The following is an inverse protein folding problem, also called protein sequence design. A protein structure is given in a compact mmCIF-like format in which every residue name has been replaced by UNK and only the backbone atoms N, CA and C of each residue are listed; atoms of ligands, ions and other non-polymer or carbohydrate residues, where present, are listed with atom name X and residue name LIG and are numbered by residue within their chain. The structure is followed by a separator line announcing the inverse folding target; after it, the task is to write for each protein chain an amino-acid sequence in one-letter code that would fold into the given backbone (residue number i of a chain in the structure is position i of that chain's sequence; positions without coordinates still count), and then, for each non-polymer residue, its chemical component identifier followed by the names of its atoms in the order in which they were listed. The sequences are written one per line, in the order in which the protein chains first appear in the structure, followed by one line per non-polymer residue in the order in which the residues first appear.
data_IF_294148488904
#
_entry.id   IF_294148488904
#
_cell.length_a   1.000
_cell.length_b   1.000
_cell.length_c   1.000
_cell.angle_alpha   90.00
_cell.angle_beta   90.00
_cell.angle_gamma   90.00
#
_symmetry.space_group_name_H-M   'P 1'
#
loop_
_entity.id
_entity.type
_entity.pdbx_description
1 polymer ?
#
# COMPACT_ATOMS: atom_id res chain seq x y z
N UNK A 1 44.95 22.54 44.68
CA UNK A 1 44.68 21.81 42.79
C UNK A 1 43.46 21.53 43.14
N UNK A 2 42.31 21.72 41.69
CA UNK A 2 41.00 21.23 42.10
C UNK A 2 40.76 20.48 40.85
N UNK A 3 40.96 19.37 40.45
CA UNK A 3 40.19 18.59 39.61
C UNK A 3 38.95 18.42 39.30
N UNK A 4 38.63 19.15 38.14
CA UNK A 4 36.98 19.34 37.75
C UNK A 4 37.05 18.20 36.46
N UNK A 5 36.33 17.36 36.74
CA UNK A 5 36.40 16.19 35.90
C UNK A 5 35.19 16.44 35.10
N UNK A 6 35.03 16.55 33.69
CA UNK A 6 34.24 16.47 32.74
C UNK A 6 33.84 15.16 32.39
N UNK A 7 32.28 14.98 32.89
CA UNK A 7 31.43 13.88 32.32
C UNK A 7 31.04 14.67 30.70
N UNK A 8 31.65 13.85 29.89
CA UNK A 8 30.87 13.92 28.32
C UNK A 8 29.57 12.82 28.33
N UNK A 9 28.32 13.64 28.11
CA UNK A 9 27.40 12.68 28.69
C UNK A 9 26.89 12.50 26.76
N UNK A 10 27.58 11.09 26.59
CA UNK A 10 27.17 10.73 24.81
C UNK A 10 25.84 10.14 24.72
N UNK A 11 25.05 11.34 24.07
CA UNK A 11 23.76 10.96 23.81
C UNK A 11 23.87 10.23 22.50
N UNK A 12 23.40 8.70 22.72
CA UNK A 12 23.12 7.78 21.53
C UNK A 12 21.83 8.30 21.04
N UNK A 13 22.01 8.84 19.70
CA UNK A 13 21.01 9.08 19.12
C UNK A 13 20.61 7.86 18.52
N UNK A 14 19.93 6.71 19.12
CA UNK A 14 18.99 5.80 18.05
C UNK A 14 18.58 6.09 17.21
N UNK A 15 18.94 6.34 15.96
CA UNK A 15 18.21 6.59 14.28
C UNK A 15 17.72 4.85 14.56
N UNK A 16 15.99 5.84 14.67
CA UNK A 16 15.60 4.27 13.94
C UNK A 16 15.04 4.32 13.21
N UNK A 17 15.97 3.38 12.40
CA UNK A 17 15.56 3.28 10.30
C UNK A 17 14.35 2.44 10.70
N UNK A 18 13.57 2.85 10.03
CA UNK A 18 12.17 2.61 10.04
C UNK A 18 12.81 0.95 8.70
N UNK A 19 12.79 -0.04 9.66
CA UNK A 19 12.90 -1.39 8.73
C UNK A 19 12.01 -1.91 7.73
N UNK A 20 12.63 -1.59 6.05
CA UNK A 20 11.34 -2.32 5.46
C UNK A 20 10.94 -3.52 6.15
N UNK A 21 9.56 -3.72 5.63
CA UNK A 21 9.00 -4.98 6.22
C UNK A 21 9.32 -6.32 5.36
N UNK A 22 10.14 -6.80 6.67
CA UNK A 22 10.45 -8.57 5.72
C UNK A 22 9.17 -8.78 4.75
N UNK A 23 9.95 -8.94 3.57
CA UNK A 23 8.89 -9.43 2.53
C UNK A 23 9.00 -11.18 2.19
N UNK A 24 7.58 -11.89 1.79
CA UNK A 24 8.08 -13.12 1.76
C UNK A 24 8.33 -14.06 0.35
N UNK A 25 7.98 -13.29 -0.40
CA UNK A 25 9.49 -13.19 -1.51
C UNK A 25 10.07 -11.87 -2.15
N UNK A 26 11.04 -12.50 -2.76
CA UNK A 26 12.25 -11.22 -3.66
C UNK A 26 11.49 -10.57 -5.08
N UNK A 27 11.72 -9.54 -5.12
CA UNK A 27 11.26 -8.99 -6.61
C UNK A 27 11.36 -9.93 -7.87
N UNK A 28 12.53 -10.00 -7.83
CA UNK A 28 12.89 -11.34 -8.82
C UNK A 28 11.86 -12.98 -8.82
N UNK A 29 11.58 -13.35 -7.68
CA UNK A 29 10.38 -14.21 -7.32
C UNK A 29 9.25 -13.76 -7.79
N UNK A 30 8.33 -12.56 -7.67
CA UNK A 30 7.35 -12.35 -8.01
C UNK A 30 7.08 -12.41 -9.00
N UNK A 31 5.72 -13.02 -9.53
CA UNK A 31 5.50 -13.09 -11.06
C UNK A 31 5.22 -11.55 -12.01
N UNK A 32 6.11 -12.31 -13.53
CA UNK A 32 6.74 -11.03 -14.45
C UNK A 32 5.52 -10.50 -15.07
N UNK A 33 4.62 -9.40 -14.66
CA UNK A 33 3.21 -9.02 -14.91
C UNK A 33 3.64 -8.28 -16.51
N UNK A 34 4.55 -8.14 -17.15
CA UNK A 34 4.91 -8.08 -18.76
C UNK A 34 4.11 -9.19 -19.68
N UNK A 35 3.88 -10.38 -19.08
CA UNK A 35 3.53 -11.43 -19.47
C UNK A 35 2.21 -11.80 -19.35
N UNK A 36 1.82 -11.21 -18.33
CA UNK A 36 0.33 -11.79 -18.07
C UNK A 36 -0.63 -10.54 -17.76
N UNK A 37 -0.18 -9.05 -18.33
CA UNK A 37 -0.82 -8.09 -18.42
C UNK A 37 -1.02 -7.52 -19.46
N UNK A 38 -2.21 -6.45 -19.61
CA UNK A 38 -1.85 -5.81 -21.36
C UNK A 38 -1.17 -4.67 -21.48
N UNK A 39 -0.28 -4.49 -22.12
CA UNK A 39 0.29 -3.14 -22.61
C UNK A 39 -0.63 -1.99 -21.73
N UNK A 40 0.55 -0.83 -21.64
CA UNK A 40 -0.35 0.10 -21.19
C UNK A 40 -0.76 0.83 -22.93
N UNK A 41 -2.01 1.83 -23.08
CA UNK A 41 -2.63 1.90 -24.16
C UNK A 41 -1.72 2.96 -25.07
N UNK A 42 -1.35 2.96 -26.34
CA UNK A 42 -0.97 3.59 -27.17
C UNK A 42 -1.28 4.72 -27.63
N UNK A 43 -0.83 6.01 -27.78
CA UNK A 43 -1.17 6.96 -27.76
C UNK A 43 -2.32 7.47 -28.68
N UNK A 44 -2.19 6.84 -29.31
CA UNK A 44 -3.43 7.04 -30.72
C UNK A 44 -5.00 5.84 -30.27
N UNK A 45 -5.14 5.30 -29.19
CA UNK A 45 -6.03 4.23 -28.96
C UNK A 45 -7.03 5.03 -28.16
N UNK A 46 -8.11 4.56 -28.40
CA UNK A 46 -9.25 4.81 -27.54
C UNK A 46 -9.15 4.80 -25.82
N UNK A 47 -8.66 4.13 -25.63
CA UNK A 47 -8.14 3.39 -24.06
C UNK A 47 -7.21 4.52 -23.74
N UNK A 48 -5.96 5.51 -24.59
CA UNK A 48 -5.10 6.59 -24.25
C UNK A 48 -6.28 8.15 -24.45
N UNK A 49 -7.48 7.92 -24.93
CA UNK A 49 -8.03 8.98 -25.46
C UNK A 49 -9.05 9.28 -24.11
N UNK A 50 -9.50 7.94 -23.41
CA UNK A 50 -10.02 7.84 -22.02
C UNK A 50 -9.06 8.32 -20.64
N UNK A 51 -7.99 7.81 -21.01
CA UNK A 51 -6.86 8.16 -20.08
C UNK A 51 -6.64 9.86 -20.28
N UNK A 52 -6.70 10.32 -21.07
CA UNK A 52 -6.83 11.72 -21.22
C UNK A 52 -7.88 12.50 -20.92
N UNK A 53 -9.05 12.24 -20.83
CA UNK A 53 -10.45 12.44 -20.34
C UNK A 53 -10.29 12.45 -18.63
N UNK A 54 -9.85 11.42 -18.11
CA UNK A 54 -9.54 10.96 -16.40
C UNK A 54 -8.96 11.95 -15.98
N UNK A 55 -7.52 12.02 -16.86
CA UNK A 55 -6.93 13.25 -16.23
C UNK A 55 -7.60 14.66 -16.25
N UNK A 56 -8.00 15.22 -17.24
CA UNK A 56 -8.34 16.75 -17.56
C UNK A 56 -9.81 16.46 -16.09
N UNK A 57 -10.76 15.59 -16.10
CA UNK A 57 -11.47 15.47 -14.86
C UNK A 57 -11.16 15.62 -13.60
N UNK A 58 -10.14 14.96 -13.07
CA UNK A 58 -8.69 14.86 -12.33
C UNK A 58 -8.45 16.08 -11.37
N UNK A 59 -8.33 17.11 -12.55
CA UNK A 59 -7.77 18.29 -12.29
C UNK A 59 -9.09 19.36 -11.80
N UNK A 60 -10.32 19.08 -12.43
CA UNK A 60 -11.41 19.39 -11.62
C UNK A 60 -11.56 19.20 -10.67
N UNK A 61 -11.19 18.04 -10.14
CA UNK A 61 -11.42 17.25 -8.39
C UNK A 61 -10.51 18.02 -7.58
N UNK A 62 -9.57 18.73 -7.65
CA UNK A 62 -8.36 19.24 -7.61
C UNK A 62 -9.21 20.62 -6.34
N UNK A 63 -9.99 20.99 -7.06
CA UNK A 63 -10.91 22.02 -6.62
C UNK A 63 -11.44 22.28 -5.31
N UNK A 64 -11.94 21.20 -5.38
CA UNK A 64 -12.88 20.62 -3.73
C UNK A 64 -11.42 20.36 -2.79
N UNK A 65 -11.57 21.17 -1.99
CA UNK A 65 -10.33 21.47 -0.58
C UNK A 65 -10.79 19.72 0.23
N UNK A 66 -11.49 19.23 0.65
CA UNK A 66 -12.17 18.34 1.42
C UNK A 66 -10.98 17.26 0.60
N UNK A 67 -11.58 16.92 -0.63
CA UNK A 67 -11.03 16.02 -1.28
C UNK A 67 -9.41 16.53 -1.71
N UNK A 68 -9.03 17.16 -1.66
CA UNK A 68 -7.21 17.92 -1.56
C UNK A 68 -6.65 17.21 -0.77
N UNK A 69 -7.05 17.19 0.41
CA UNK A 69 -6.87 16.82 1.93
C UNK A 69 -6.55 15.33 1.96
N UNK A 70 -7.67 14.86 1.23
CA UNK A 70 -7.62 12.90 1.61
C UNK A 70 -6.74 12.52 0.48
N UNK A 71 -6.53 13.25 -0.73
CA UNK A 71 -5.46 12.67 -1.71
C UNK A 71 -4.24 13.11 -1.42
N UNK A 72 -3.32 14.31 -0.65
CA UNK A 72 -2.04 14.49 -0.11
C UNK A 72 -2.05 13.60 0.60
N UNK A 73 -3.08 13.32 1.75
CA UNK A 73 -3.04 12.35 2.99
C UNK A 73 -2.95 11.05 2.27
N UNK A 74 -3.53 10.39 1.33
CA UNK A 74 -3.20 9.06 0.22
C UNK A 74 -2.04 8.89 -0.15
N UNK A 75 -1.54 10.00 -0.66
CA UNK A 75 0.02 10.11 -1.78
C UNK A 75 1.13 9.91 -0.60
N UNK A 76 1.23 9.69 1.14
CA UNK A 76 2.36 9.59 1.63
C UNK A 76 2.92 7.65 1.13
N UNK A 77 4.07 7.93 0.90
CA UNK A 77 4.63 6.72 0.64
C UNK A 77 5.02 5.66 1.75
N UNK A 78 4.01 5.36 2.49
CA UNK A 78 4.24 4.61 4.10
C UNK A 78 3.27 3.96 4.62
N UNK A 79 3.21 2.82 4.97
CA UNK A 79 2.60 1.13 5.09
C UNK A 79 2.00 1.56 6.53
N UNK A 80 2.53 2.15 7.67
CA UNK A 80 2.10 2.93 8.68
C UNK A 80 0.52 3.91 8.36
N UNK A 81 0.93 4.78 7.28
CA UNK A 81 -0.03 5.54 7.40
C UNK A 81 -0.97 4.95 6.43
N UNK A 82 -0.76 3.72 5.62
CA UNK A 82 -1.70 2.78 4.70
C UNK A 82 -2.45 2.39 5.93
N UNK A 83 -1.54 1.95 6.92
CA UNK A 83 -2.52 0.52 7.99
C UNK A 83 -3.70 1.86 9.22
N UNK A 84 -2.99 3.35 9.01
CA UNK A 84 -4.05 4.48 9.16
C UNK A 84 -5.04 4.40 8.60
N UNK A 85 -5.19 4.51 6.79
CA UNK A 85 -6.00 4.83 6.00
C UNK A 85 -7.31 3.69 5.85
N UNK A 86 -6.76 2.29 6.11
CA UNK A 86 -7.14 0.97 6.23
C UNK A 86 -8.12 0.80 7.54
N UNK A 87 -7.40 1.23 8.68
CA UNK A 87 -7.97 1.08 10.35
C UNK A 87 -9.57 1.17 10.34
N UNK A 88 -10.54 2.65 9.54
CA UNK A 88 -11.60 2.32 9.45
C UNK A 88 -12.39 1.61 8.41
N UNK A 89 -12.25 1.21 7.67
CA UNK A 89 -13.14 0.28 6.94
C UNK A 89 -12.86 -1.13 7.11
N UNK A 90 -11.50 -1.24 8.01
CA UNK A 90 -11.49 -2.62 8.43
C UNK A 90 -12.54 -3.16 9.88
N UNK A 91 -12.53 -1.63 10.34
CA UNK A 91 -13.17 -1.98 11.92
C UNK A 91 -12.41 -1.89 13.12
N UNK A 92 -11.22 -2.00 13.25
CA UNK A 92 -10.46 -2.26 14.20
C UNK A 92 -8.91 -1.06 13.67
N UNK A 93 -8.47 -0.75 14.61
CA UNK A 93 -6.91 -0.14 14.77
C UNK A 93 -5.65 -0.88 14.30
N UNK A 94 -5.27 -0.52 13.21
CA UNK A 94 -4.38 -1.55 12.24
C UNK A 94 -2.66 -0.93 12.84
N UNK A 95 -2.37 -1.53 14.01
CA UNK A 95 -1.23 -1.09 14.81
C UNK A 95 -0.23 -2.02 15.08
N UNK A 96 1.16 -1.53 15.00
CA UNK A 96 2.52 -2.95 16.08
C UNK A 96 1.54 -3.19 17.87
N UNK A 97 1.18 -1.90 17.77
CA UNK A 97 0.80 -1.79 19.51
C UNK A 97 -0.61 -2.52 20.15
N UNK A 98 -1.58 -2.33 18.84
CA UNK A 98 -2.98 -2.54 19.64
C UNK A 98 -3.37 -4.38 18.78
N UNK A 99 -2.60 -4.45 17.19
CA UNK A 99 -3.29 -5.25 16.32
C UNK A 99 -1.91 -6.02 16.00
N UNK A 100 -0.74 -6.45 16.64
CA UNK A 100 0.21 -6.68 16.25
C UNK A 100 0.24 -8.13 15.06
N UNK A 101 -0.38 -9.16 15.40
CA UNK A 101 -0.19 -9.92 14.39
C UNK A 101 -0.93 -9.60 12.89
N UNK A 102 -2.20 -8.58 12.96
CA UNK A 102 -2.91 -8.39 12.11
C UNK A 102 -1.97 -6.86 11.27
N UNK A 103 -1.40 -6.41 12.09
CA UNK A 103 -0.02 -5.32 11.45
C UNK A 103 0.70 -6.17 10.66
N UNK A 104 1.61 -7.29 11.29
CA UNK A 104 2.22 -7.86 10.75
C UNK A 104 1.68 -8.47 9.13
N UNK A 105 0.61 -9.04 9.39
CA UNK A 105 0.61 -9.45 8.30
C UNK A 105 0.05 -8.48 6.93
N UNK A 106 -0.54 -8.04 7.17
CA UNK A 106 -0.79 -6.71 6.57
C UNK A 106 0.47 -6.10 6.13
N UNK A 107 1.67 -5.06 6.92
CA UNK A 107 2.82 -5.25 6.30
C UNK A 107 3.78 -6.11 5.65
N UNK A 108 3.79 -6.83 6.21
CA UNK A 108 4.49 -7.97 5.26
C UNK A 108 4.12 -8.36 3.87
N UNK A 109 2.53 -8.45 3.69
CA UNK A 109 1.58 -8.98 3.15
C UNK A 109 1.46 -7.59 1.81
N UNK A 110 1.03 -6.61 2.18
CA UNK A 110 1.05 -5.32 1.27
C UNK A 110 2.73 -5.10 0.20
N UNK A 111 3.62 -5.23 1.34
CA UNK A 111 5.16 -4.88 1.08
C UNK A 111 5.65 -6.29 0.00
N UNK A 112 5.05 -7.20 0.33
CA UNK A 112 5.50 -8.25 -0.27
C UNK A 112 4.62 -8.41 -2.15
N UNK A 113 3.47 -8.05 -2.07
CA UNK A 113 2.75 -7.58 -3.39
C UNK A 113 3.32 -6.69 -4.15
N UNK A 114 3.48 -5.40 -3.63
CA UNK A 114 4.22 -4.09 -4.03
C UNK A 114 5.21 -4.26 -4.75
N UNK A 115 6.01 -5.27 -4.66
CA UNK A 115 7.40 -5.78 -5.23
C UNK A 115 6.93 -6.11 -6.95
N UNK A 116 5.60 -6.65 -6.91
CA UNK A 116 5.39 -7.22 -9.06
C UNK A 116 5.55 -6.10 -9.57
N UNK A 117 5.13 -4.82 -8.83
CA UNK A 117 5.10 -3.56 -9.75
C UNK A 117 6.62 -3.29 -10.58
N UNK A 118 7.68 -4.07 -9.76
CA UNK A 118 8.79 -3.03 -10.40
C UNK A 118 9.46 -3.55 -11.43
N UNK A 119 9.29 -4.86 -12.17
CA UNK A 119 9.53 -4.90 -13.36
C UNK A 119 8.72 -4.16 -14.39
N UNK A 120 7.73 -4.75 -14.57
CA UNK A 120 6.71 -3.87 -15.38
C UNK A 120 6.75 -2.00 -15.62
N UNK A 121 7.68 -1.65 -14.25
CA UNK A 121 7.88 0.25 -14.23
C UNK A 121 9.33 0.57 -15.54
N UNK A 122 9.95 -0.60 -15.07
CA UNK A 122 11.62 -0.85 -15.88
C UNK A 122 10.88 -0.69 -17.09
N UNK A 123 10.27 -1.83 -17.90
CA UNK A 123 9.82 -2.36 -18.62
C UNK A 123 9.54 -0.94 -19.49
N UNK A 124 7.87 -0.91 -19.39
CA UNK A 124 7.20 0.14 -19.89
C UNK A 124 7.44 1.59 -20.07
N UNK A 125 8.35 2.16 -18.84
CA UNK A 125 8.87 3.32 -18.42
C UNK A 125 8.37 4.42 -19.04
N UNK A 126 6.43 4.12 -19.02
CA UNK A 126 5.33 4.69 -18.98
C UNK A 126 5.64 6.17 -18.59
N UNK A 127 5.87 7.36 -19.47
CA UNK A 127 5.61 8.68 -18.92
C UNK A 127 4.54 8.92 -18.41
N UNK A 128 4.36 9.83 -17.47
CA UNK A 128 3.41 10.15 -16.22
C UNK A 128 2.55 11.33 -16.63
N UNK A 129 1.09 11.62 -16.40
CA UNK A 129 0.72 12.94 -17.00
C UNK A 129 0.94 14.23 -16.75
N UNK A 130 1.23 14.55 -15.59
CA UNK A 130 1.93 15.62 -15.55
C UNK A 130 3.37 15.66 -16.47
N UNK A 131 4.11 15.06 -16.41
CA UNK A 131 5.49 14.80 -17.23
C UNK A 131 5.24 15.13 -18.29
N UNK A 132 3.80 14.56 -19.19
CA UNK A 132 3.70 14.61 -20.27
C UNK A 132 3.26 16.01 -20.80
N UNK A 133 2.44 16.32 -19.77
CA UNK A 133 1.89 17.51 -20.31
C UNK A 133 2.78 18.77 -19.91
N UNK A 134 3.48 19.32 -18.97
CA UNK A 134 4.48 19.68 -18.02
C UNK A 134 3.86 20.52 -17.28
N UNK A 135 2.84 20.06 -16.57
CA UNK A 135 2.59 20.58 -15.50
C UNK A 135 2.51 20.06 -14.07
N UNK A 136 2.06 20.79 -13.28
CA UNK A 136 2.28 20.04 -11.56
C UNK A 136 1.34 19.33 -11.59
N UNK A 137 1.58 18.16 -10.59
CA UNK A 137 0.61 17.46 -9.72
C UNK A 137 -0.20 18.26 -8.94
N UNK A 138 -0.82 17.64 -8.28
CA UNK A 138 -1.35 18.10 -6.71
C UNK A 138 -0.58 18.05 -5.29
N UNK A 139 -0.08 16.92 -5.13
CA UNK A 139 0.99 16.31 -4.72
C UNK A 139 2.68 16.87 -5.18
N UNK A 140 2.87 17.97 -5.25
CA UNK A 140 4.36 18.71 -5.73
C UNK A 140 5.45 18.26 -5.46
N UNK A 141 5.40 17.48 -4.06
CA UNK A 141 6.78 17.29 -3.12
C UNK A 141 6.98 15.86 -3.57
N UNK A 142 6.35 14.54 -4.40
CA UNK A 142 6.14 13.47 -5.08
C UNK A 142 6.87 13.75 -6.48
N UNK A 143 7.11 15.05 -7.51
CA UNK A 143 7.55 15.19 -8.66
C UNK A 143 8.62 14.76 -8.81
N UNK A 144 9.81 15.39 -7.98
CA UNK A 144 11.06 14.79 -8.23
C UNK A 144 11.65 13.31 -8.28
N UNK A 145 11.29 12.87 -7.30
CA UNK A 145 11.09 11.35 -7.06
C UNK A 145 10.25 10.57 -8.45
N UNK A 146 8.91 10.57 -8.37
CA UNK A 146 8.25 10.37 -9.88
C UNK A 146 8.27 10.76 -11.41
N UNK A 147 9.28 11.28 -11.37
CA UNK A 147 9.65 12.41 -12.72
C UNK A 147 10.29 11.43 -13.17
N UNK A 148 11.30 10.20 -12.77
CA UNK A 148 12.06 9.68 -13.53
C UNK A 148 11.90 7.60 -13.42
N UNK A 149 10.69 7.54 -12.90
CA UNK A 149 9.92 6.31 -13.00
C UNK A 149 8.65 5.78 -13.40
N UNK A 150 8.01 4.74 -14.20
CA UNK A 150 7.77 5.06 -15.04
C UNK A 150 6.14 4.88 -14.37
N UNK A 151 4.92 5.32 -15.00
CA UNK A 151 3.76 5.21 -14.41
C UNK A 151 2.61 3.94 -13.67
N UNK A 152 3.39 2.97 -15.08
CA UNK A 152 2.61 1.84 -14.99
C UNK A 152 2.92 0.60 -14.52
N UNK A 153 2.31 -0.21 -13.59
CA UNK A 153 1.12 0.10 -13.58
C UNK A 153 1.49 1.01 -12.00
N UNK A 154 0.43 1.40 -11.39
CA UNK A 154 0.53 2.17 -10.24
C UNK A 154 0.30 1.81 -8.80
N UNK A 155 1.94 2.23 -8.70
CA UNK A 155 2.07 1.57 -7.30
C UNK A 155 1.15 1.65 -5.82
N UNK A 156 0.82 2.88 -5.15
CA UNK A 156 -0.11 2.79 -4.73
C UNK A 156 -1.52 2.45 -5.08
N UNK A 157 -1.87 1.98 -6.32
CA UNK A 157 -3.46 1.24 -6.36
C UNK A 157 -3.13 -0.43 -6.31
N UNK A 158 -1.73 -0.62 -6.19
CA UNK A 158 -1.48 -1.70 -5.72
C UNK A 158 -1.18 -2.08 -4.52
N UNK A 159 -0.65 -1.22 -3.74
CA UNK A 159 -1.20 -1.26 -2.35
C UNK A 159 -1.88 -1.42 -1.41
N UNK A 160 -3.07 -0.16 -2.13
CA UNK A 160 -4.37 0.10 -1.50
C UNK A 160 -5.15 -1.51 -2.01
N UNK A 161 -5.23 -1.68 -2.79
CA UNK A 161 -5.95 -3.12 -3.55
C UNK A 161 -5.76 -4.18 -2.32
N UNK A 162 -4.06 -4.23 -2.77
CA UNK A 162 -3.60 -5.55 -1.85
C UNK A 162 -3.90 -5.26 -0.37
N UNK A 163 -4.03 -4.04 0.74
CA UNK A 163 -4.57 -3.97 1.61
C UNK A 163 -6.16 -4.21 1.60
N UNK A 164 -6.43 -4.01 1.14
CA UNK A 164 -7.87 -4.71 0.75
C UNK A 164 -8.21 -6.01 0.90
N UNK A 165 -6.94 -6.65 0.06
CA UNK A 165 -7.02 -8.03 -0.22
C UNK A 165 -6.64 -8.95 1.11
N UNK A 166 -5.78 -8.47 1.57
CA UNK A 166 -5.29 -8.72 2.87
C UNK A 166 -6.20 -9.10 4.06
N UNK A 167 -6.88 -7.81 3.96
CA UNK A 167 -7.76 -7.46 5.05
C UNK A 167 -9.30 -7.90 5.02
N UNK A 168 -9.40 -8.39 3.89
CA UNK A 168 -10.65 -8.90 3.73
C UNK A 168 -10.98 -10.11 4.01
N UNK A 169 -9.57 -10.94 3.74
CA UNK A 169 -8.94 -12.36 4.44
C UNK A 169 -9.11 -12.38 5.73
N UNK A 170 -8.85 -11.51 6.78
CA UNK A 170 -9.05 -11.00 8.04
C UNK A 170 -10.21 -11.61 8.75
N UNK A 171 -10.96 -10.36 7.93
CA UNK A 171 -12.84 -9.65 8.14
C UNK A 171 -13.38 -9.48 6.63
N UNK A 172 -13.67 -11.00 6.40
CA UNK A 172 -14.81 -10.99 5.25
C UNK A 172 -15.80 -10.05 5.63
N UNK A 173 -16.47 -9.46 6.33
CA UNK A 173 -17.61 -8.68 7.11
C UNK A 173 -17.47 -7.34 5.93
N UNK A 174 -16.28 -6.79 6.54
CA UNK A 174 -15.71 -5.55 6.07
C UNK A 174 -15.06 -5.31 4.38
N UNK A 175 -15.17 -6.71 3.65
CA UNK A 175 -15.03 -6.83 2.38
C UNK A 175 -15.05 -5.44 1.27
N UNK A 176 -16.53 -4.98 1.86
CA UNK A 176 -17.29 -4.20 0.90
C UNK A 176 -16.45 -2.57 1.34
N UNK A 177 -16.23 -2.41 2.21
CA UNK A 177 -15.89 -0.97 2.82
C UNK A 177 -14.47 -0.96 2.18
N UNK A 178 -13.92 -2.16 2.34
CA UNK A 178 -12.06 -2.27 2.10
C UNK A 178 -11.88 -2.11 0.66
N UNK A 179 -12.87 -2.86 -0.28
CA UNK A 179 -12.43 -2.19 -1.75
C UNK A 179 -13.02 -1.24 -2.21
N UNK A 180 -14.04 -0.72 -1.56
CA UNK A 180 -14.65 0.56 -1.86
C UNK A 180 -13.55 1.83 -1.56
N UNK A 181 -12.72 1.60 -0.37
CA UNK A 181 -11.25 2.26 0.04
C UNK A 181 -10.07 2.30 -1.04
N UNK A 182 -10.42 1.14 -1.20
CA UNK A 182 -9.25 0.98 -1.88
C UNK A 182 -9.45 1.26 -3.59
N UNK A 183 -10.61 1.10 -4.32
CA UNK A 183 -10.81 2.44 -5.47
C UNK A 183 -10.99 3.44 -5.12
N UNK A 184 -10.91 3.87 -4.16
CA UNK A 184 -11.19 5.63 -3.89
C UNK A 184 -9.60 5.98 -4.07
N UNK A 185 -8.51 5.69 -3.34
CA UNK A 185 -7.60 5.54 -3.02
C UNK A 185 -6.42 5.10 -4.39
N UNK A 186 -6.98 4.05 -5.28
CA UNK A 186 -6.22 4.79 -6.67
C UNK A 186 -6.98 5.48 -7.46
N UNK A 187 -8.06 6.17 -7.41
CA UNK A 187 -8.45 7.17 -7.67
C UNK A 187 -7.66 8.47 -7.54
N UNK A 188 -7.28 8.41 -6.48
CA UNK A 188 -6.57 9.77 -5.94
C UNK A 188 -5.52 9.72 -7.21
N UNK A 189 -4.66 8.47 -7.29
CA UNK A 189 -3.62 8.45 -8.00
C UNK A 189 -3.85 9.25 -9.83
N UNK A 190 -4.66 9.31 -10.09
CA UNK A 190 -5.50 9.68 -11.57
C UNK A 190 -5.40 11.36 -10.81
N UNK A 191 -6.68 11.80 -10.24
CA UNK A 191 -6.97 13.18 -9.33
C UNK A 191 -5.70 14.15 -9.10
N UNK A 192 -4.43 13.58 -8.52
CA UNK A 192 -3.46 13.95 -8.28
C UNK A 192 -2.46 14.26 -9.28
N UNK A 193 -2.60 13.84 -10.30
CA UNK A 193 -2.14 13.71 -11.67
C UNK A 193 -1.13 12.50 -11.97
N UNK A 194 -0.53 11.59 -11.03
CA UNK A 194 0.64 10.97 -10.96
C UNK A 194 0.30 9.63 -11.97
N UNK A 195 -0.95 9.28 -12.10
CA UNK A 195 -1.00 8.00 -13.16
C UNK A 195 -2.35 8.52 -13.96
N UNK A 196 -2.54 7.81 -14.70
CA UNK A 196 -3.08 7.82 -15.81
C UNK A 196 -4.05 6.29 -15.49
N UNK A 197 -5.80 6.86 -16.50
CA UNK A 197 -6.77 5.51 -15.06
C UNK A 197 -6.42 4.31 -15.71
N UNK A 198 -5.86 3.99 -16.90
CA UNK A 198 -5.44 2.27 -17.14
C UNK A 198 -4.03 1.97 -16.56
N UNK A 199 -3.12 3.12 -15.93
CA UNK A 199 -2.18 2.33 -14.66
C UNK A 199 -3.25 1.89 -13.84
N UNK A 200 -4.01 2.81 -13.07
CA UNK A 200 -5.05 2.47 -11.91
C UNK A 200 -5.47 1.23 -12.02
N UNK A 201 -6.07 1.08 -13.36
CA UNK A 201 -6.73 -0.18 -13.49
C UNK A 201 -6.51 -1.53 -14.04
N UNK A 202 -4.83 -1.60 -14.62
CA UNK A 202 -3.84 -2.45 -14.59
C UNK A 202 -3.80 -2.78 -13.17
N UNK A 203 -3.53 -2.25 -12.21
CA UNK A 203 -3.25 -2.36 -10.84
C UNK A 203 -3.98 -3.25 -10.24
N UNK A 204 -4.87 -3.12 -10.20
CA UNK A 204 -6.25 -4.17 -9.55
C UNK A 204 -6.12 -5.54 -9.64
N UNK A 205 -5.82 -6.07 -11.07
CA UNK A 205 -5.77 -7.20 -11.45
C UNK A 205 -3.81 -8.20 -11.33
N UNK A 206 -2.99 -6.59 -11.55
CA UNK A 206 -1.98 -7.12 -10.84
C UNK A 206 -1.89 -7.44 -9.48
N UNK A 207 -2.22 -6.56 -8.30
CA UNK A 207 -2.53 -6.82 -6.97
C UNK A 207 -2.97 -8.36 -6.55
N UNK A 208 -4.11 -8.51 -7.40
CA UNK A 208 -4.29 -9.85 -6.97
C UNK A 208 -3.90 -10.86 -7.68
N UNK A 209 -2.69 -11.13 -8.60
CA UNK A 209 -1.91 -11.79 -8.92
C UNK A 209 -1.02 -11.98 -8.34
N UNK A 210 -0.11 -11.02 -7.36
CA UNK A 210 0.75 -10.93 -6.36
C UNK A 210 -0.09 -11.93 -4.86
N UNK A 211 -1.71 -11.44 -4.76
CA UNK A 211 -2.03 -11.97 -3.71
C UNK A 211 -2.00 -13.40 -3.89
N UNK A 212 -2.52 -13.82 -5.21
CA UNK A 212 -2.54 -15.58 -5.44
C UNK A 212 -1.03 -16.42 -5.13
N UNK A 213 -0.40 -15.53 -5.65
CA UNK A 213 1.14 -15.83 -5.56
C UNK A 213 1.14 -15.94 -3.89
N UNK A 214 0.98 -14.99 -3.32
CA UNK A 214 1.30 -15.14 -1.83
C UNK A 214 0.81 -15.67 -0.26
N UNK A 215 -0.29 -16.44 -1.42
CA UNK A 215 -1.07 -17.26 -0.84
C UNK A 215 -0.12 -18.79 -0.42
N UNK A 216 0.90 -18.98 -1.73
CA UNK A 216 1.52 -20.42 -2.11
C UNK A 216 2.57 -19.98 -0.70
N UNK A 217 3.14 -19.52 -0.33
CA UNK A 217 4.09 -19.09 1.06
C UNK A 217 3.35 -19.63 2.14
N UNK A 218 3.99 -20.70 3.26
CA UNK A 218 3.68 -21.19 4.06
C UNK A 218 3.71 -20.67 4.92
N UNK A 219 4.72 -19.46 5.05
CA UNK A 219 4.71 -18.82 6.74
C UNK A 219 3.85 -17.40 6.24
N UNK A 220 3.15 -17.04 5.26
CA UNK A 220 2.00 -15.96 4.95
C UNK A 220 0.97 -16.48 5.71
N UNK A 221 0.94 -17.93 5.08
CA UNK A 221 -0.71 -18.85 5.54
C UNK A 221 -1.00 -18.60 6.79
N UNK A 222 0.73 -19.33 7.62
CA UNK A 222 0.43 -18.80 9.18
C UNK A 222 0.40 -17.95 10.04
N UNK A 223 1.00 -16.58 9.11
CA UNK A 223 0.84 -15.17 9.41
C UNK A 223 -0.68 -15.13 9.76
N UNK A 224 -1.00 -15.78 8.41
CA UNK A 224 -2.66 -15.15 8.24
C UNK A 224 -3.41 -15.56 9.06
N UNK A 225 -3.25 -17.00 10.04
CA UNK A 225 -3.86 -17.57 11.02
C UNK A 225 -3.69 -17.09 12.22
N UNK A 226 -2.70 -16.38 12.60
CA UNK A 226 -2.47 -15.52 13.59
C UNK A 226 -3.09 -14.43 13.65
N UNK A 227 -3.00 -13.08 12.67
CA UNK A 227 -4.03 -12.43 12.47
C UNK A 227 -5.03 -12.47 12.53
N UNK A 228 -5.97 -13.68 12.25
CA UNK A 228 -7.11 -13.98 12.08
C UNK A 228 -7.63 -14.73 13.79
N UNK A 229 -7.08 -15.04 14.53
CA UNK A 229 -6.66 -15.71 15.63
C UNK A 229 -7.12 -14.06 16.52
N UNK A 230 -6.08 -13.12 16.51
CA UNK A 230 -6.34 -12.26 17.12
C UNK A 230 -7.60 -11.03 16.45
N UNK A 231 -8.37 -10.96 15.46
CA UNK A 231 -9.11 -10.04 15.18
C UNK A 231 -10.17 -11.17 15.72
N UNK A 232 -10.57 -12.42 16.36
CA UNK A 232 -11.49 -12.83 16.55
C UNK A 232 -11.90 -12.85 18.07
N UNK A 233 -10.34 -12.74 18.88
CA UNK A 233 -10.50 -12.34 20.03
C UNK A 233 -10.64 -11.31 20.80
N UNK A 234 -10.07 -10.16 19.50
CA UNK A 234 -10.25 -8.86 19.75
C UNK A 234 -12.02 -8.05 19.48
N UNK A 235 -13.26 -9.16 18.70
CA UNK A 235 -13.96 -8.68 18.12
C UNK A 235 -14.89 -9.77 18.99
N UNK A 236 -14.45 -10.59 19.64
CA UNK A 236 -16.05 -11.57 20.32
C UNK A 236 -15.16 -12.11 21.74
N UNK A 237 -14.03 -11.79 21.86
CA UNK A 237 -13.31 -12.44 23.40
C UNK A 237 -13.01 -13.79 23.26
N UNK A 238 -12.89 -14.69 21.95
CA UNK A 238 -12.71 -16.02 22.22
C UNK A 238 -11.63 -16.37 21.59
N UNK A 239 -10.66 -17.42 21.61
CA UNK A 239 -9.88 -18.16 21.09
C UNK A 239 -10.05 -19.29 20.52
N UNK A 240 -9.93 -18.97 18.87
CA UNK A 240 -10.60 -19.56 18.26
C UNK A 240 -9.66 -21.06 18.17
N UNK A 241 -8.32 -21.35 18.44
CA UNK A 241 -7.69 -22.79 18.52
C UNK A 241 -6.70 -22.36 20.00
N UNK A 242 -6.73 -23.82 20.40
CA UNK A 242 -5.67 -23.18 21.46
C UNK A 242 -4.36 -23.15 21.61
N UNK A 243 -3.44 -23.66 20.16
CA UNK A 243 -2.13 -23.15 19.82
C UNK A 243 -2.48 -21.40 19.46
N UNK A 244 -3.08 -20.67 19.83
CA UNK A 244 -3.04 -19.18 19.52
C UNK A 244 -3.17 -18.48 21.17
N UNK A 245 -3.65 -19.41 22.13
CA UNK A 245 -3.60 -18.80 23.69
C UNK A 245 -2.50 -17.79 23.95
N UNK A 246 -1.18 -18.54 23.46
CA UNK A 246 0.04 -17.01 23.63
C UNK A 246 0.04 -16.13 22.92
N UNK A 247 -0.55 -15.84 21.78
CA UNK A 247 -0.79 -14.73 21.19
C UNK A 247 -1.61 -13.81 22.14
N UNK A 248 -3.22 -14.61 22.35
CA UNK A 248 -4.05 -13.68 23.10
C UNK A 248 -3.62 -13.50 24.82
N UNK A 249 -2.89 -13.97 25.52
CA UNK A 249 -2.46 -13.67 26.67
C UNK A 249 -1.55 -12.29 26.58
N UNK A 250 -0.46 -11.91 25.31
CA UNK A 250 0.72 -10.89 24.99
C UNK A 250 -0.68 -9.59 25.28
N UNK A 251 -1.91 -9.72 24.36
CA UNK A 251 -2.78 -8.66 24.13
C UNK A 251 -3.82 -8.20 25.30
N UNK A 252 -4.08 -8.92 26.66
CA UNK A 252 -4.73 -9.16 27.82
C UNK A 252 -4.01 -8.23 28.88
N UNK A 253 -2.88 -7.73 28.50
CA UNK A 253 -1.28 -7.06 29.04
C UNK A 253 -2.21 -5.57 28.93
#
# INVERSE_FOLDING_TARGET
MKYISFLLSLCLCASVFAQNPQTYFTKEEMTNLVNCLPAPPDSGSLEFANDILRYMWGKTMRQDAERAAEIEHDAIWNLDTLAVIFSVPFGLEISQEKTPEIYKAFTQGVGTIELIRIIPKAYYNRKRPYVMYNEHMLTTWEEDELRNEGSYPSGHTIRGWAAALVLAEINPAATTELFARAGRYGENRVITGAHWQSDVDASRPAASIGYVQLQSSPAYREQMERARAEFVYLVYGTVPDKKYKAIVKNLAR
#
